data_IF_794483578011
#
_entry.id   IF_794483578011
#
_cell.length_a   1.000
_cell.length_b   1.000
_cell.length_c   1.000
_cell.angle_alpha   90.00
_cell.angle_beta   90.00
_cell.angle_gamma   90.00
#
_symmetry.space_group_name_H-M   'P 1'
#
loop_
_entity.id
_entity.type
_entity.pdbx_description
1 polymer ?
#
# COMPACT_ATOMS: atom_id res chain seq x y z
N UNK A 1 21.79 -3.02 -18.14
CA UNK A 1 21.26 -2.03 -17.21
C UNK A 1 20.58 -0.88 -17.96
N UNK A 2 21.62 -0.57 -18.88
CA UNK A 2 20.99 1.19 -19.16
C UNK A 2 19.51 0.49 -20.42
N UNK A 3 20.37 -0.20 -21.24
CA UNK A 3 19.33 -0.82 -22.13
C UNK A 3 18.09 -0.92 -21.50
N UNK A 4 17.64 -1.70 -20.36
CA UNK A 4 16.63 -1.81 -19.50
C UNK A 4 16.09 -0.87 -19.45
N UNK A 5 16.19 -0.09 -18.68
CA UNK A 5 16.26 1.60 -18.19
C UNK A 5 15.95 2.54 -19.27
N UNK A 6 16.52 2.19 -20.34
CA UNK A 6 16.25 2.83 -21.37
C UNK A 6 14.60 2.28 -22.47
N UNK A 7 14.48 1.13 -22.60
CA UNK A 7 13.67 -0.26 -22.80
C UNK A 7 12.08 0.52 -21.98
N UNK A 8 12.51 0.66 -20.77
CA UNK A 8 11.25 1.12 -19.89
C UNK A 8 10.76 2.57 -20.00
N UNK A 9 11.48 3.41 -19.94
CA UNK A 9 11.51 4.36 -20.84
C UNK A 9 10.80 4.66 -21.66
N UNK A 10 11.20 4.43 -22.90
CA UNK A 10 10.56 4.31 -23.88
C UNK A 10 8.79 3.32 -23.95
N UNK A 11 8.50 2.26 -23.39
CA UNK A 11 7.77 2.01 -23.50
C UNK A 11 6.83 2.77 -22.45
N UNK A 12 7.20 3.45 -20.93
CA UNK A 12 6.15 4.15 -20.66
C UNK A 12 5.92 5.43 -21.09
N UNK A 13 7.64 6.13 -21.97
CA UNK A 13 6.95 7.29 -22.63
C UNK A 13 6.07 7.34 -23.83
N UNK A 14 6.36 6.24 -24.68
CA UNK A 14 5.35 5.87 -25.82
C UNK A 14 4.08 5.78 -25.27
N UNK A 15 3.68 4.67 -24.21
CA UNK A 15 2.29 4.72 -24.00
C UNK A 15 1.90 5.81 -23.74
N UNK A 16 2.22 6.68 -22.72
CA UNK A 16 1.90 8.61 -22.31
C UNK A 16 1.75 8.67 -23.40
N UNK A 17 2.12 8.77 -24.51
CA UNK A 17 2.32 10.17 -25.04
C UNK A 17 0.89 9.13 -26.65
N UNK A 18 1.56 7.98 -26.61
CA UNK A 18 -0.13 7.20 -27.46
C UNK A 18 -1.28 7.55 -26.96
N UNK A 19 -1.76 7.60 -25.62
CA UNK A 19 -3.34 8.24 -25.13
C UNK A 19 -3.01 9.48 -24.71
N UNK A 20 -2.86 10.73 -25.41
CA UNK A 20 -2.39 12.25 -25.28
C UNK A 20 -2.15 12.69 -24.04
N UNK A 21 -1.64 12.16 -23.05
CA UNK A 21 -1.41 12.89 -21.52
C UNK A 21 -0.14 14.10 -21.53
N UNK A 22 -0.16 14.84 -22.48
CA UNK A 22 0.82 15.68 -22.35
C UNK A 22 0.10 16.92 -21.63
N UNK A 23 -0.82 17.35 -21.48
CA UNK A 23 -1.55 18.64 -20.86
C UNK A 23 -1.52 18.85 -19.60
N UNK A 24 -2.12 17.78 -18.91
CA UNK A 24 -2.35 17.99 -16.99
C UNK A 24 -1.85 16.27 -16.64
N UNK A 25 -0.38 16.29 -16.95
CA UNK A 25 0.45 14.92 -16.37
C UNK A 25 0.10 15.32 -14.88
N UNK A 26 0.07 16.02 -13.98
CA UNK A 26 0.11 16.11 -12.86
C UNK A 26 -0.66 14.89 -11.82
N UNK A 27 -2.19 15.02 -12.18
CA UNK A 27 -3.32 14.25 -11.90
C UNK A 27 -2.62 12.52 -12.52
N UNK A 28 -1.74 12.43 -13.58
CA UNK A 28 -1.42 10.87 -13.66
C UNK A 28 -0.09 10.94 -13.11
N UNK A 29 0.55 12.10 -12.73
CA UNK A 29 2.06 11.29 -12.05
C UNK A 29 1.25 11.42 -10.46
N UNK A 30 0.01 12.16 -9.95
CA UNK A 30 -0.13 11.76 -8.58
C UNK A 30 -0.89 10.03 -8.45
N UNK A 31 -1.50 9.47 -9.82
CA UNK A 31 -1.78 8.24 -9.99
C UNK A 31 -0.55 7.24 -10.09
N UNK A 32 0.48 7.68 -10.24
CA UNK A 32 1.96 6.87 -10.65
C UNK A 32 2.76 6.98 -9.33
N UNK A 33 2.53 8.21 -8.68
CA UNK A 33 3.11 8.03 -7.26
C UNK A 33 2.10 6.95 -6.15
N UNK A 34 0.89 7.04 -6.47
CA UNK A 34 -0.03 5.90 -5.13
C UNK A 34 0.77 5.11 -5.96
N UNK A 35 0.85 3.81 -7.21
CA UNK A 35 0.93 2.98 -7.74
C UNK A 35 1.91 2.77 -6.89
N UNK A 36 3.26 3.13 -6.97
CA UNK A 36 4.90 2.99 -6.71
C UNK A 36 4.56 2.76 -4.86
N UNK A 37 3.80 3.45 -4.43
CA UNK A 37 3.73 3.41 -2.95
C UNK A 37 2.77 2.22 -2.58
N UNK A 38 1.74 1.99 -3.28
CA UNK A 38 0.76 0.87 -2.96
C UNK A 38 1.85 -0.36 -3.14
N UNK A 39 2.67 -0.33 -4.35
CA UNK A 39 3.04 -1.65 -4.79
C UNK A 39 4.22 -2.08 -3.96
N UNK A 40 5.03 -1.00 -3.23
CA UNK A 40 6.10 -1.40 -2.36
C UNK A 40 5.55 -1.76 -1.09
N UNK A 41 4.52 -0.90 -0.88
CA UNK A 41 3.75 -1.79 0.47
C UNK A 41 3.57 -3.22 0.04
N UNK A 42 2.84 -3.70 -0.91
CA UNK A 42 2.28 -5.31 -1.65
C UNK A 42 3.24 -6.15 -1.51
N UNK A 43 4.83 -5.58 -1.82
CA UNK A 43 6.03 -6.39 -1.83
C UNK A 43 6.59 -6.13 -0.47
N UNK A 44 6.33 -5.22 0.46
CA UNK A 44 7.44 -5.48 2.11
C UNK A 44 6.11 -6.36 2.92
N UNK A 45 4.59 -6.14 2.33
CA UNK A 45 4.14 -7.43 2.94
C UNK A 45 4.21 -8.80 2.57
N UNK A 46 4.38 -8.79 0.76
CA UNK A 46 4.47 -10.27 0.95
C UNK A 46 5.80 -10.83 1.05
N UNK A 47 6.99 -10.03 1.30
CA UNK A 47 8.15 -10.52 1.61
C UNK A 47 8.15 -10.70 3.51
N UNK A 48 7.40 -10.25 4.05
CA UNK A 48 6.87 -10.90 5.38
C UNK A 48 5.38 -11.98 5.45
N UNK A 49 5.26 -12.04 4.60
CA UNK A 49 4.48 -13.41 4.52
C UNK A 49 5.00 -14.64 3.94
N UNK A 50 6.16 -14.32 3.25
CA UNK A 50 7.45 -15.45 2.47
C UNK A 50 7.96 -15.83 3.85
N UNK A 51 8.25 -15.10 4.50
CA UNK A 51 9.72 -15.23 5.88
C UNK A 51 10.80 -14.27 5.38
N UNK A 52 10.83 -13.51 4.48
CA UNK A 52 12.29 -12.39 4.35
C UNK A 52 11.82 -10.80 4.85
N UNK A 53 11.39 -11.43 6.19
CA UNK A 53 11.18 -9.80 6.41
C UNK A 53 12.62 -9.74 7.23
N UNK A 54 13.35 -8.33 7.17
CA UNK A 54 14.36 -7.89 7.39
C UNK A 54 14.88 -8.51 8.88
N UNK A 55 15.45 -9.65 9.81
CA UNK A 55 15.62 -9.74 11.40
C UNK A 55 16.61 -8.33 11.61
N UNK A 56 17.11 -7.44 11.00
CA UNK A 56 18.05 -6.45 11.87
C UNK A 56 17.26 -5.39 12.37
N UNK A 57 16.23 -5.29 11.75
CA UNK A 57 14.95 -4.29 12.60
C UNK A 57 13.96 -4.33 13.53
N UNK A 58 14.28 -3.83 14.32
CA UNK A 58 13.27 -3.97 15.46
C UNK A 58 11.69 -3.14 15.00
N UNK A 59 11.18 -3.82 13.77
CA UNK A 59 10.68 -2.86 13.54
C UNK A 59 9.37 -3.86 13.01
N UNK A 60 8.13 -4.10 13.10
CA UNK A 60 6.81 -4.32 12.42
C UNK A 60 6.77 -4.36 11.35
N UNK A 61 5.65 -5.12 10.35
CA UNK A 61 5.11 -4.84 9.03
C UNK A 61 4.39 -3.70 9.01
N UNK A 62 3.25 -3.34 10.05
CA UNK A 62 2.49 -2.28 10.16
C UNK A 62 3.18 -0.85 10.80
N UNK A 63 4.42 -0.93 11.31
CA UNK A 63 5.64 0.40 11.03
C UNK A 63 5.68 0.83 9.97
N UNK A 64 5.95 -0.06 9.07
CA UNK A 64 6.25 0.63 7.58
C UNK A 64 5.21 0.80 6.97
N UNK A 65 3.83 0.37 6.89
CA UNK A 65 2.60 0.81 6.79
C UNK A 65 2.44 1.96 6.91
N UNK A 66 2.82 2.10 7.96
CA UNK A 66 2.45 4.14 8.62
C UNK A 66 4.09 4.80 7.71
N UNK A 67 4.87 4.76 7.31
CA UNK A 67 5.57 4.85 6.99
C UNK A 67 5.15 5.45 5.16
N UNK A 68 4.84 4.61 5.15
CA UNK A 68 4.55 4.67 3.74
C UNK A 68 3.64 5.52 3.30
N UNK A 69 2.53 5.63 4.18
CA UNK A 69 1.24 6.33 4.40
C UNK A 69 1.73 7.77 4.71
N UNK A 70 2.78 8.25 5.67
CA UNK A 70 3.36 9.21 5.90
C UNK A 70 4.30 9.84 4.85
N UNK A 71 5.03 8.86 3.69
CA UNK A 71 5.41 9.49 2.51
C UNK A 71 4.45 9.99 1.28
N UNK A 72 3.45 9.08 1.45
CA UNK A 72 2.26 9.05 0.37
C UNK A 72 1.63 10.39 0.79
N UNK A 73 1.65 10.81 2.16
CA UNK A 73 1.21 12.43 2.09
C UNK A 73 1.58 13.04 2.21
N UNK A 74 3.15 13.16 2.21
CA UNK A 74 4.84 14.15 1.80
C UNK A 74 4.44 14.51 0.51
N UNK A 75 4.23 13.78 -0.23
CA UNK A 75 4.12 13.48 -1.75
C UNK A 75 3.26 14.37 -2.13
N UNK A 76 2.12 13.70 -1.70
CA UNK A 76 0.99 14.46 -1.93
C UNK A 76 0.48 16.23 -1.79
N UNK A 77 1.25 16.39 -0.62
CA UNK A 77 0.99 17.72 -0.35
C UNK A 77 2.09 18.73 -1.06
N UNK A 78 3.10 17.97 -1.62
CA UNK A 78 3.74 18.41 -2.57
C UNK A 78 3.15 18.57 -3.89
N UNK A 79 2.45 17.61 -4.60
CA UNK A 79 1.73 17.22 -5.76
C UNK A 79 0.51 18.56 -5.91
N UNK A 80 -0.04 18.79 -4.68
CA UNK A 80 -1.27 19.51 -4.44
C UNK A 80 -0.44 20.97 -4.39
N UNK A 81 0.86 21.46 -3.95
CA UNK A 81 1.44 22.92 -3.88
C UNK A 81 1.79 22.66 -5.54
N UNK A 82 2.53 22.05 -6.37
CA UNK A 82 3.11 22.21 -7.44
C UNK A 82 2.19 21.97 -8.98
N UNK A 83 0.71 21.64 -8.34
CA UNK A 83 -0.16 21.41 -9.55
C UNK A 83 -0.98 22.82 -9.44
N UNK A 84 -0.66 23.99 -8.53
CA UNK A 84 -1.04 24.89 -8.53
C UNK A 84 -1.25 25.96 -9.15
N UNK A 85 -1.93 26.45 -9.94
CA UNK A 85 -2.46 27.47 -10.93
C UNK A 85 -2.91 28.65 -10.09
N UNK A 86 -2.01 30.31 -11.01
CA UNK A 86 -2.79 31.07 -10.03
C UNK A 86 -4.33 31.89 -10.66
N UNK A 87 -4.78 31.00 -11.51
CA UNK A 87 -5.73 31.35 -12.43
C UNK A 87 -7.01 30.70 -12.51
N UNK A 88 -6.77 29.52 -11.10
CA UNK A 88 -7.91 28.96 -11.13
C UNK A 88 -9.04 29.16 -10.67
N UNK A 89 -10.27 28.39 -10.93
CA UNK A 89 -11.61 29.20 -10.80
C UNK A 89 -11.78 28.39 -9.49
N UNK A 90 -12.77 29.04 -8.63
CA UNK A 90 -13.66 28.59 -7.48
C UNK A 90 -13.66 26.98 -7.15
N UNK A 91 -14.41 26.76 -8.79
CA UNK A 91 -14.95 24.97 -8.64
C UNK A 91 -13.62 24.05 -7.94
N UNK A 92 -12.71 24.34 -9.29
CA UNK A 92 -11.22 23.86 -9.09
C UNK A 92 -10.24 23.89 -7.60
N UNK A 93 -10.93 24.49 -7.24
CA UNK A 93 -10.41 25.48 -5.35
C UNK A 93 -11.09 24.33 -4.32
N UNK A 94 -12.50 23.77 -4.21
CA UNK A 94 -13.28 22.96 -4.00
C UNK A 94 -12.81 21.64 -4.14
N UNK A 95 -12.27 21.17 -5.06
CA UNK A 95 -11.94 20.04 -5.52
C UNK A 95 -10.78 19.72 -4.92
N UNK A 96 -9.99 20.58 -4.97
CA UNK A 96 -8.80 20.40 -4.28
C UNK A 96 -8.84 20.71 -2.54
N UNK A 97 -9.77 21.35 -1.87
CA UNK A 97 -10.24 21.01 -0.79
C UNK A 97 -10.32 19.70 0.05
N UNK A 98 -11.24 18.54 -1.05
CA UNK A 98 -11.10 17.24 -0.67
C UNK A 98 -9.83 16.73 -0.65
N UNK A 99 -9.27 16.72 -1.76
CA UNK A 99 -7.77 15.96 -1.42
C UNK A 99 -6.76 16.58 -0.52
N UNK A 100 -6.77 17.78 -0.05
CA UNK A 100 -5.95 18.20 1.20
C UNK A 100 -6.71 18.01 2.10
N UNK A 101 -7.93 17.53 2.14
CA UNK A 101 -8.58 17.45 3.65
C UNK A 101 -7.76 15.71 3.66
N UNK A 102 -8.03 14.92 3.08
CA UNK A 102 -7.65 13.63 2.78
C UNK A 102 -6.19 13.44 3.34
N UNK A 103 -5.39 13.91 2.81
CA UNK A 103 -3.70 14.10 2.70
C UNK A 103 -3.45 14.36 4.17
N UNK A 104 -4.20 15.69 4.66
CA UNK A 104 -3.76 16.17 6.22
C UNK A 104 -4.43 14.86 6.76
N UNK A 105 -5.90 14.23 7.04
CA UNK A 105 -6.17 13.60 8.13
C UNK A 105 -4.85 12.35 7.75
N UNK A 106 -4.79 11.61 6.44
CA UNK A 106 -3.77 10.41 6.18
C UNK A 106 -2.67 11.01 7.26
N UNK A 107 -1.39 12.10 6.72
CA UNK A 107 -0.68 12.73 7.39
C UNK A 107 -0.53 12.43 9.00
N UNK A 108 -1.81 13.19 9.64
CA UNK A 108 -1.71 13.24 10.91
C UNK A 108 -2.17 11.38 11.51
N UNK A 109 -3.03 10.92 11.07
CA UNK A 109 -2.69 9.35 11.08
C UNK A 109 -1.92 8.84 10.86
N UNK A 110 -1.43 8.94 10.38
CA UNK A 110 0.07 7.95 9.97
C UNK A 110 1.37 8.68 11.11
N UNK A 111 1.49 9.38 11.47
CA UNK A 111 2.42 10.38 12.51
C UNK A 111 1.68 9.53 13.61
N UNK A 112 0.68 9.79 13.90
CA UNK A 112 -0.12 9.07 15.24
C UNK A 112 0.08 7.61 15.20
N UNK A 113 0.43 6.91 14.18
CA UNK A 113 0.64 5.56 14.44
C UNK A 113 1.91 5.31 14.46
N UNK A 114 3.20 6.12 14.10
CA UNK A 114 4.55 5.88 13.92
C UNK A 114 4.88 6.59 15.72
N UNK A 115 4.48 7.50 16.43
CA UNK A 115 4.65 7.59 17.63
C UNK A 115 3.91 6.71 18.50
N UNK A 116 2.60 6.18 18.04
CA UNK A 116 2.51 5.02 18.88
C UNK A 116 3.27 4.02 18.91
N UNK A 117 4.17 3.60 17.58
CA UNK A 117 4.67 1.83 17.49
C UNK A 117 6.43 2.73 17.91
N UNK A 118 6.70 3.99 17.96
CA UNK A 118 7.80 4.19 18.62
C UNK A 118 8.27 4.52 20.18
N UNK A 119 6.95 4.33 20.85
CA UNK A 119 7.25 4.75 22.17
C UNK A 119 7.99 3.46 23.07
N UNK A 120 8.68 4.01 24.02
CA UNK A 120 9.14 3.53 24.76
C UNK A 120 8.84 1.83 25.19
N UNK A 121 9.30 1.02 25.05
CA UNK A 121 8.78 -0.29 25.52
C UNK A 121 7.94 -0.96 24.20
N UNK A 122 7.91 -0.29 22.94
CA UNK A 122 6.35 -0.43 21.99
C UNK A 122 6.58 -0.89 20.37
N UNK A 123 8.54 -0.98 20.44
CA UNK A 123 9.02 -1.12 18.85
C UNK A 123 8.72 -2.20 18.19
N UNK A 124 8.41 -3.54 19.18
CA UNK A 124 8.49 -4.49 18.81
C UNK A 124 6.64 -4.75 18.83
N UNK A 125 5.52 -4.51 18.79
CA UNK A 125 4.21 -4.25 19.55
C UNK A 125 3.78 -3.97 17.93
N UNK A 126 2.82 -4.80 17.59
CA UNK A 126 1.63 -5.21 16.03
C UNK A 126 0.96 -3.70 16.52
N UNK A 127 0.22 -3.21 15.76
CA UNK A 127 -0.50 -1.96 15.81
C UNK A 127 -1.41 -1.59 14.57
N UNK A 128 -2.80 -1.55 14.72
CA UNK A 128 -3.65 -1.43 13.84
C UNK A 128 -3.86 -0.11 12.90
N UNK A 129 -3.41 1.31 13.58
CA UNK A 129 -3.78 2.01 13.43
C UNK A 129 -3.71 2.65 11.80
N UNK A 130 -2.28 2.24 11.48
CA UNK A 130 -2.12 2.20 9.58
C UNK A 130 -3.27 2.29 9.23
N UNK A 131 -3.82 1.09 9.55
CA UNK A 131 -4.71 0.00 8.38
C UNK A 131 -6.27 0.68 8.51
N UNK A 132 -6.60 0.90 10.15
CA UNK A 132 -7.86 2.01 10.29
C UNK A 132 -7.78 3.50 9.31
N UNK A 133 -6.40 4.46 9.22
CA UNK A 133 -6.68 5.24 8.71
C UNK A 133 -6.73 4.40 7.00
N UNK A 134 -6.05 3.88 6.61
CA UNK A 134 -6.69 3.49 5.06
C UNK A 134 -8.32 2.56 5.04
N UNK A 135 -8.98 2.35 6.02
CA UNK A 135 -10.30 2.23 5.84
C UNK A 135 -11.08 3.00 5.99
N UNK A 136 -10.35 4.77 7.38
CA UNK A 136 -11.40 5.76 6.55
C UNK A 136 -10.91 6.40 5.30
N UNK A 137 -9.42 6.20 4.88
CA UNK A 137 -9.20 6.86 3.47
C UNK A 137 -10.23 6.35 2.40
N UNK A 138 -10.26 4.44 2.41
CA UNK A 138 -11.21 4.07 1.28
C UNK A 138 -12.64 4.85 1.33
N UNK A 139 -12.89 4.54 2.41
CA UNK A 139 -14.32 5.09 2.82
C UNK A 139 -14.86 6.37 2.11
N UNK A 140 -13.82 7.42 2.51
CA UNK A 140 -14.01 8.74 1.76
C UNK A 140 -13.44 8.48 0.33
N UNK A 141 -12.70 7.44 -0.27
CA UNK A 141 -13.08 7.47 -1.52
C UNK A 141 -14.32 6.64 -2.50
N UNK A 142 -14.68 6.46 -1.50
CA UNK A 142 -16.13 5.87 -2.18
C UNK A 142 -17.09 6.62 -2.56
N UNK A 143 -17.06 8.05 -1.94
CA UNK A 143 -17.70 9.05 -1.81
C UNK A 143 -17.14 9.72 -2.57
N UNK A 144 -16.11 10.24 -2.92
CA UNK A 144 -15.10 10.89 -3.78
C UNK A 144 -15.54 11.57 -5.43
N UNK A 145 -15.99 12.78 -5.19
CA UNK A 145 -16.98 13.21 -6.25
C UNK A 145 -16.08 13.97 -7.80
N UNK A 146 -16.09 13.54 -8.77
CA UNK A 146 -15.61 12.86 -10.04
C UNK A 146 -16.11 13.47 -11.46
N UNK A 147 -15.58 14.22 -12.25
CA UNK A 147 -16.25 15.48 -13.48
C UNK A 147 -17.06 14.34 -13.77
N UNK A 148 -15.59 13.10 -14.64
CA UNK A 148 -15.97 12.44 -15.59
C UNK A 148 -16.81 11.23 -14.87
N UNK A 149 -17.65 10.35 -15.25
CA UNK A 149 -18.26 9.05 -14.37
C UNK A 149 -17.46 7.43 -14.55
N UNK A 150 -16.62 7.77 -15.51
CA UNK A 150 -16.35 6.49 -15.87
C UNK A 150 -15.07 6.60 -14.12
N UNK A 151 -14.56 7.60 -14.42
CA UNK A 151 -13.35 8.17 -13.09
C UNK A 151 -13.93 8.06 -11.88
N UNK A 152 -15.24 8.47 -11.53
CA UNK A 152 -15.96 8.40 -10.45
C UNK A 152 -16.59 6.78 -9.82
N UNK A 153 -16.48 6.20 -11.25
CA UNK A 153 -16.43 4.19 -10.77
C UNK A 153 -15.47 4.24 -10.04
N UNK A 154 -14.22 3.74 -10.81
CA UNK A 154 -13.01 3.53 -11.19
C UNK A 154 -12.79 4.17 -9.56
N UNK A 155 -12.71 5.25 -9.49
CA UNK A 155 -12.51 5.93 -7.69
C UNK A 155 -13.22 4.83 -6.62
N UNK A 156 -14.46 5.02 -6.99
CA UNK A 156 -15.45 3.85 -6.05
C UNK A 156 -14.83 2.23 -5.91
N UNK A 157 -14.59 2.14 -6.84
CA UNK A 157 -13.61 0.67 -6.74
C UNK A 157 -12.52 0.37 -5.80
N UNK A 158 -11.56 1.28 -6.01
CA UNK A 158 -10.58 1.83 -5.58
C UNK A 158 -10.66 1.82 -3.81
N UNK A 159 -11.99 2.68 -3.33
CA UNK A 159 -12.59 3.08 -2.17
C UNK A 159 -12.67 1.33 -1.77
N UNK A 160 -13.38 0.56 -2.37
CA UNK A 160 -14.05 -0.99 -1.81
C UNK A 160 -12.13 -1.55 -1.48
N UNK A 161 -11.57 -1.79 -2.85
CA UNK A 161 -10.61 -2.44 -2.36
C UNK A 161 -9.68 -1.77 -1.33
N UNK A 162 -9.32 -0.87 -1.20
CA UNK A 162 -8.78 -0.21 -0.22
C UNK A 162 -9.15 -0.71 1.56
N UNK A 163 -10.70 -0.28 1.37
CA UNK A 163 -11.46 -0.85 2.69
C UNK A 163 -11.14 -2.35 3.01
N UNK A 164 -11.37 -3.18 1.75
CA UNK A 164 -11.07 -4.65 1.58
C UNK A 164 -9.40 -5.03 2.10
N UNK A 165 -8.68 -4.45 1.09
CA UNK A 165 -7.37 -4.60 1.77
C UNK A 165 -6.92 -4.43 3.57
N UNK A 166 -7.44 -2.95 3.85
CA UNK A 166 -7.13 -2.55 5.31
C UNK A 166 -7.71 -3.66 6.16
N UNK A 167 -8.90 -4.30 5.77
CA UNK A 167 -10.39 -5.10 6.69
C UNK A 167 -8.90 -6.31 7.00
N UNK A 168 -8.59 -7.14 5.72
CA UNK A 168 -7.31 -8.02 5.69
C UNK A 168 -6.35 -8.19 6.73
N UNK A 169 -5.69 -6.64 6.45
CA UNK A 169 -4.82 -6.24 7.30
C UNK A 169 -5.24 -6.21 8.86
N UNK A 170 -6.22 -5.88 9.20
CA UNK A 170 -6.49 -5.76 10.69
C UNK A 170 -7.10 -7.05 11.44
N UNK A 171 -7.47 -8.04 10.04
CA UNK A 171 -7.95 -9.29 10.62
C UNK A 171 -6.17 -10.08 11.10
N UNK A 172 -5.37 -9.84 9.90
CA UNK A 172 -4.10 -10.59 10.15
C UNK A 172 -3.20 -10.43 11.22
N UNK A 173 -3.61 -8.59 11.93
CA UNK A 173 -2.74 -8.33 12.80
C UNK A 173 -3.00 -8.86 14.04
N UNK A 174 -4.66 -9.19 14.21
CA UNK A 174 -5.04 -9.07 15.12
C UNK A 174 -5.17 -11.17 15.59
N UNK A 175 -5.35 -12.17 14.36
CA UNK A 175 -5.37 -13.47 14.40
C UNK A 175 -3.91 -14.23 14.54
N UNK A 176 -3.23 -13.73 13.52
CA UNK A 176 -2.01 -14.44 13.15
C UNK A 176 -0.46 -14.62 14.46
N UNK A 177 -0.94 -13.40 15.51
CA UNK A 177 -0.41 -13.61 16.62
C UNK A 177 -0.81 -14.72 17.48
N UNK A 178 -1.72 -15.26 17.71
CA UNK A 178 -2.39 -15.72 18.71
C UNK A 178 -2.50 -17.21 18.45
N UNK A 179 -1.80 -17.67 16.76
CA UNK A 179 -2.08 -18.74 16.59
C UNK A 179 -1.01 -19.92 17.10
N UNK A 180 -1.71 -20.75 17.86
CA UNK A 180 -0.63 -22.31 18.33
C UNK A 180 0.17 -22.65 16.85
N UNK A 181 1.21 -22.88 17.27
CA UNK A 181 3.26 -23.16 16.39
C UNK A 181 2.62 -24.33 15.26
N UNK A 182 1.23 -24.84 15.72
CA UNK A 182 1.23 -26.60 15.16
C UNK A 182 0.30 -27.00 14.80
N UNK A 183 -0.77 -25.66 13.99
CA UNK A 183 -1.81 -26.19 13.30
C UNK A 183 -1.92 -26.03 11.92
N UNK A 184 -1.10 -27.35 10.83
CA UNK A 184 -1.44 -27.45 9.50
C UNK A 184 -2.50 -27.43 8.34
N UNK A 185 -2.91 -25.74 8.85
CA UNK A 185 -4.13 -25.83 7.41
C UNK A 185 -3.66 -24.72 6.59
N UNK A 186 -3.50 -24.98 5.36
CA UNK A 186 -3.49 -24.20 4.12
C UNK A 186 -3.82 -23.18 4.05
N UNK A 187 -5.08 -22.84 4.69
CA UNK A 187 -6.35 -21.75 4.73
C UNK A 187 -5.63 -20.43 5.70
N UNK A 188 -4.65 -20.87 6.51
CA UNK A 188 -4.10 -19.85 7.52
C UNK A 188 -2.87 -19.51 6.93
N UNK A 189 -1.95 -20.22 5.74
CA UNK A 189 -0.77 -19.49 5.71
C UNK A 189 -1.22 -18.62 4.54
N UNK A 190 -2.29 -18.69 3.78
CA UNK A 190 -3.12 -17.93 2.69
C UNK A 190 -3.43 -16.51 3.20
N UNK A 191 -3.80 -16.03 4.48
CA UNK A 191 -4.32 -14.72 4.94
C UNK A 191 -3.50 -14.19 5.36
N UNK A 192 -1.80 -14.28 5.30
CA UNK A 192 -0.35 -13.55 5.35
C UNK A 192 -0.55 -12.89 3.72
N UNK A 193 -1.23 -13.45 3.02
CA UNK A 193 -0.34 -13.34 1.34
C UNK A 193 -2.07 -12.37 1.05
N UNK A 194 -3.30 -12.66 1.41
CA UNK A 194 -4.39 -11.76 0.98
C UNK A 194 -4.05 -9.69 1.14
N UNK A 195 -3.72 -9.37 2.10
CA UNK A 195 -3.11 -8.60 2.17
C UNK A 195 -2.49 -7.85 1.19
N UNK A 196 -1.44 -8.36 1.07
CA UNK A 196 -0.50 -7.81 0.08
C UNK A 196 -1.09 -8.13 -1.46
N UNK A 197 -1.69 -9.47 -1.78
CA UNK A 197 -2.54 -9.27 -2.96
C UNK A 197 -3.58 -8.13 -3.54
N UNK A 198 -4.63 -7.65 -2.15
CA UNK A 198 -5.44 -6.61 -2.29
C UNK A 198 -4.81 -5.40 -2.88
N UNK A 199 -3.35 -4.89 -1.62
CA UNK A 199 -2.69 -3.92 -1.73
C UNK A 199 -1.77 -3.86 -3.61
N UNK A 200 -1.63 -5.31 -4.18
CA UNK A 200 -0.98 -5.44 -5.37
C UNK A 200 -2.14 -4.98 -6.38
N UNK A 201 -3.47 -5.38 -5.55
CA UNK A 201 -4.53 -5.03 -6.83
C UNK A 201 -4.85 -3.50 -6.28
N UNK A 202 -4.88 -2.58 -5.39
CA UNK A 202 -5.20 -1.32 -5.27
C UNK A 202 -4.20 -0.33 -5.89
N UNK A 203 -2.86 -0.67 -6.45
CA UNK A 203 -2.18 0.08 -6.66
C UNK A 203 -2.28 0.00 -8.04
N UNK A 204 -2.71 -0.79 -8.71
CA UNK A 204 -3.17 -1.08 -10.68
C UNK A 204 -4.49 -0.32 -10.30
N UNK A 205 -5.24 -0.30 -9.55
CA UNK A 205 -6.80 0.74 -9.44
C UNK A 205 -6.21 2.13 -9.64
N UNK A 206 -5.08 2.16 -8.02
CA UNK A 206 -4.71 3.67 -8.56
C UNK A 206 -4.34 4.43 -9.23
N UNK A 207 -3.38 3.40 -10.57
CA UNK A 207 -3.13 4.28 -11.73
C UNK A 207 -4.12 4.04 -12.93
N UNK A 208 -4.92 3.14 -12.57
CA UNK A 208 -6.24 3.12 -13.32
C UNK A 208 -6.84 3.87 -13.64
N UNK A 209 -7.03 4.28 -12.21
CA UNK A 209 -7.99 5.68 -11.87
C UNK A 209 -7.83 7.02 -12.19
N UNK A 210 -6.96 7.31 -13.10
CA UNK A 210 -6.27 8.60 -13.86
C UNK A 210 -7.46 8.92 -14.11
N UNK A 211 -7.25 10.30 -14.38
CA UNK A 211 -8.92 11.12 -15.21
C UNK A 211 -8.05 10.99 -16.34
N UNK A 212 -7.37 10.91 -17.25
CA UNK A 212 -6.44 11.14 -18.85
C UNK A 212 -6.57 9.92 -18.92
N UNK A 213 -6.35 8.75 -18.33
CA UNK A 213 -6.39 7.48 -18.54
C UNK A 213 -7.89 7.07 -18.56
N UNK A 214 -8.66 7.19 -17.84
CA UNK A 214 -10.50 7.05 -18.02
C UNK A 214 -10.87 7.65 -18.97
N UNK A 215 -10.61 9.06 -19.18
CA UNK A 215 -11.15 10.00 -20.22
C UNK A 215 -10.89 9.07 -21.79
N UNK A 216 -9.43 8.45 -21.80
CA UNK A 216 -9.02 7.80 -23.44
C UNK A 216 -9.94 6.69 -23.64
N UNK A 217 -10.06 5.93 -22.34
CA UNK A 217 -11.29 4.69 -22.30
C UNK A 217 -12.63 5.09 -22.31
N UNK A 218 -12.79 5.91 -21.82
CA UNK A 218 -14.50 6.56 -22.05
C UNK A 218 -14.67 6.78 -23.28
N UNK A 219 -13.68 7.71 -23.68
CA UNK A 219 -14.04 7.97 -25.25
C UNK A 219 -14.43 6.60 -26.47
N UNK A 220 -13.61 5.74 -26.24
CA UNK A 220 -13.98 4.27 -26.54
C UNK A 220 -15.27 3.52 -26.37
N UNK A 221 -16.41 3.90 -25.58
CA UNK A 221 -17.82 4.01 -25.08
C UNK A 221 -17.51 2.64 -24.59
N UNK A 222 -15.94 2.39 -23.39
CA UNK A 222 -16.06 1.12 -22.62
C UNK A 222 -16.85 1.49 -21.53
N UNK A 223 -17.07 0.08 -20.83
CA UNK A 223 -18.21 0.82 -19.62
C UNK A 223 -16.77 0.44 -18.22
N UNK A 224 -17.39 0.97 -17.11
CA UNK A 224 -16.51 0.88 -15.55
C UNK A 224 -16.30 -0.59 -15.28
N UNK A 225 -17.13 -1.30 -15.36
CA UNK A 225 -16.86 -3.05 -14.55
C UNK A 225 -16.17 -4.00 -15.65
N UNK A 226 -16.23 -3.68 -16.83
CA UNK A 226 -15.05 -4.52 -17.30
C UNK A 226 -13.60 -3.88 -17.48
N UNK A 227 -13.79 -2.27 -17.27
CA UNK A 227 -12.16 -1.75 -16.72
C UNK A 227 -11.69 -2.42 -15.83
N UNK A 228 -12.61 -1.80 -14.74
CA UNK A 228 -12.18 -2.52 -13.37
C UNK A 228 -11.21 -4.03 -13.42
N UNK A 229 -12.77 -4.77 -13.55
CA UNK A 229 -12.28 -6.36 -13.84
C UNK A 229 -10.27 -6.21 -14.85
N UNK A 230 -10.15 -5.64 -15.83
CA UNK A 230 -8.85 -5.80 -16.67
C UNK A 230 -7.88 -5.40 -15.54
N UNK A 231 -7.90 -4.06 -14.78
CA UNK A 231 -7.36 -3.73 -13.56
C UNK A 231 -6.79 -4.53 -12.45
N UNK A 232 -8.07 -5.07 -11.93
CA UNK A 232 -7.90 -6.32 -11.07
C UNK A 232 -7.25 -7.40 -11.82
N UNK A 233 -7.34 -8.26 -12.71
CA UNK A 233 -7.02 -8.85 -13.83
C UNK A 233 -5.05 -8.51 -13.99
N UNK A 234 -4.66 -7.47 -13.83
CA UNK A 234 -3.83 -7.18 -14.25
C UNK A 234 -3.11 -7.23 -12.75
N UNK A 235 -3.35 -6.83 -11.89
CA UNK A 235 -3.27 -6.87 -10.62
C UNK A 235 -3.03 -8.44 -10.26
N UNK A 236 -3.37 -9.70 -10.10
CA UNK A 236 -3.87 -10.52 -9.87
C UNK A 236 -2.05 -11.52 -10.71
N UNK A 237 -2.72 -10.81 -11.96
CA UNK A 237 -0.81 -11.89 -12.97
C UNK A 237 0.43 -10.86 -12.12
N UNK A 238 0.22 -9.94 -12.06
CA UNK A 238 1.57 -9.25 -11.31
C UNK A 238 1.99 -9.32 -10.48
N UNK A 239 1.00 -9.98 -9.31
CA UNK A 239 0.85 -10.59 -8.05
C UNK A 239 1.58 -11.72 -7.73
N UNK A 240 0.75 -13.07 -9.36
CA UNK A 240 1.65 -13.99 -9.20
C UNK A 240 2.72 -14.10 -9.60
N UNK A 241 3.04 -13.68 -10.34
CA UNK A 241 4.66 -13.24 -10.99
C UNK A 241 5.79 -12.82 -9.26
N UNK A 242 5.47 -11.71 -8.82
CA UNK A 242 6.30 -11.30 -7.96
C UNK A 242 5.67 -12.36 -6.64
N UNK A 243 5.07 -13.39 -6.44
CA UNK A 243 5.05 -14.30 -5.50
C UNK A 243 5.92 -15.38 -6.19
N UNK A 244 6.01 -15.93 -7.09
CA UNK A 244 6.71 -16.60 -7.74
C UNK A 244 8.47 -15.96 -7.60
N UNK A 245 8.70 -15.29 -7.33
CA UNK A 245 10.23 -14.56 -7.79
C UNK A 245 10.49 -14.13 -6.61
N UNK A 246 9.49 -14.18 -5.48
CA UNK A 246 10.17 -13.47 -3.78
C UNK A 246 10.45 -14.99 -3.45
N UNK A 247 9.68 -15.91 -3.48
CA UNK A 247 9.61 -17.51 -3.04
C UNK A 247 10.80 -17.96 -4.17
N UNK A 248 11.74 -17.73 -4.59
CA UNK A 248 12.88 -18.13 -5.41
C UNK A 248 13.81 -17.73 -5.22
N UNK A 249 13.70 -16.53 -4.49
CA UNK A 249 14.87 -15.34 -4.03
C UNK A 249 15.01 -15.94 -2.40
N UNK A 250 13.58 -16.34 -1.53
CA UNK A 250 14.08 -17.17 -0.48
C UNK A 250 14.45 -18.43 -0.64
N UNK A 251 14.48 -19.50 -1.46
CA UNK A 251 14.96 -20.34 -1.66
C UNK A 251 16.24 -20.51 -2.49
N UNK A 252 16.60 -19.58 -2.53
CA UNK A 252 17.67 -18.90 -3.37
C UNK A 252 18.72 -18.94 -2.21
N UNK A 253 18.28 -17.78 -1.05
CA UNK A 253 18.91 -17.39 -0.32
C UNK A 253 19.03 -18.11 1.17
N UNK A 254 18.08 -19.13 1.30
CA UNK A 254 17.87 -19.95 2.60
C UNK A 254 17.37 -21.63 1.55
N UNK A 255 18.67 -22.03 1.23
CA UNK A 255 18.57 -23.46 0.73
C UNK A 255 18.46 -24.76 1.27
N UNK A 256 18.48 -24.25 2.95
CA UNK A 256 19.33 -25.64 3.67
C UNK A 256 17.93 -25.44 5.01
N UNK A 257 17.30 -24.55 4.86
CA UNK A 257 16.54 -24.24 6.27
C UNK A 257 15.16 -25.45 5.74
N UNK A 258 14.90 -26.50 6.58
CA UNK A 258 13.82 -27.29 6.60
C UNK A 258 12.58 -26.24 7.73
N UNK A 259 11.77 -25.82 6.68
CA UNK A 259 10.48 -25.01 7.40
C UNK A 259 10.32 -24.35 8.71
N UNK A 260 11.93 -23.64 9.30
CA UNK A 260 11.95 -23.30 10.46
C UNK A 260 11.22 -21.99 10.64
N UNK A 261 9.55 -22.37 11.11
CA UNK A 261 8.80 -21.54 11.50
C UNK A 261 8.82 -20.05 11.86
N UNK A 262 9.17 -19.35 10.81
CA UNK A 262 9.27 -17.74 10.43
C UNK A 262 8.08 -17.30 10.99
N UNK A 263 8.28 -17.03 12.61
CA UNK A 263 6.82 -16.70 13.96
C UNK A 263 7.35 -15.38 14.10
N UNK A 264 6.58 -14.87 13.62
CA UNK A 264 6.67 -13.05 14.10
C UNK A 264 7.20 -12.85 15.76
N UNK A 265 6.58 -13.76 16.19
CA UNK A 265 6.99 -14.41 17.87
C UNK A 265 8.50 -14.76 18.19
N UNK A 266 8.99 -15.28 16.35
CA UNK A 266 10.46 -15.41 16.65
C UNK A 266 11.41 -14.45 16.98
N UNK A 267 10.89 -12.86 16.57
CA UNK A 267 11.61 -11.51 17.15
C UNK A 267 12.14 -12.00 18.44
N UNK A 268 13.34 -11.86 19.01
CA UNK A 268 13.95 -11.83 20.50
C UNK A 268 13.21 -10.37 20.66
N UNK A 269 12.04 -10.55 22.06
CA UNK A 269 11.65 -10.00 23.03
C UNK A 269 12.48 -9.50 23.38
N UNK A 270 13.48 -8.25 23.82
CA UNK A 270 14.56 -7.74 24.11
C UNK A 270 14.39 -7.96 25.47
N UNK A 271 15.13 -9.02 26.17
CA UNK A 271 14.39 -9.53 27.26
C UNK A 271 14.91 -8.23 28.40
N UNK A 272 14.07 -7.70 28.82
CA UNK A 272 14.42 -6.49 29.89
C UNK A 272 15.51 -6.94 31.07
N UNK A 273 16.46 -7.34 30.44
CA UNK A 273 17.76 -8.02 31.27
C UNK A 273 18.28 -6.75 31.52
N UNK A 274 18.43 -6.12 31.61
CA UNK A 274 19.65 -5.33 32.37
C UNK A 274 19.37 -3.91 32.74
N UNK A 275 18.52 -3.78 33.81
CA UNK A 275 18.76 -3.51 35.29
C UNK A 275 18.33 -4.00 36.09
N UNK A 276 18.95 -4.60 36.68
CA UNK A 276 19.32 -5.11 38.06
C UNK A 276 19.18 -3.47 39.25
N UNK A 277 17.93 -4.36 39.67
CA UNK A 277 17.41 -3.06 40.92
C UNK A 277 17.20 -4.27 41.83
N UNK A 278 17.93 -4.33 43.04
CA UNK A 278 18.19 -5.32 43.85
C UNK A 278 16.81 -4.98 44.84
N UNK A 279 16.35 -6.83 44.87
CA UNK A 279 15.14 -6.81 45.51
C UNK A 279 16.12 -7.77 46.84
N UNK A 280 16.42 -6.71 47.58
CA UNK A 280 16.60 -6.72 49.01
C UNK A 280 16.43 -5.28 49.67
N UNK A 281 14.97 -5.38 50.33
CA UNK A 281 14.31 -5.15 51.49
C UNK A 281 13.35 -5.85 51.93
N UNK A 282 13.82 -6.34 53.04
CA UNK A 282 12.68 -6.66 53.63
C UNK A 282 13.89 -8.02 54.39
#
# INVERSE_FOLDING_TARGET
MALFFLGWYHITAGSVESVGIRENYYNTLSHAVLLLLAMSEGILLLSSAVGLWPRQTNRTPDYYDAVLLLMCSLVMVVVLIVGYHSDEDWHFFLTRLEHSSYTIMVLCGSLTSIMLSTRKGHQNKRNILPALTSVILGLLFTSHQQEAMLVKKVHEALGYTMMTAAAFRIIEILVVPHWPVNVSTDAYSILRYVTSLLVVILSFVSFGSSRDLCQAIEETGFMAAPYVAILYTCGLIYFSFLANLIHRIKDHLYPDESDEKYEYSSLPGMQSDRLGYNQNLD
#
